data_IF_304336929487
#
_entry.id   IF_304336929487
#
_cell.length_a   1.000
_cell.length_b   1.000
_cell.length_c   1.000
_cell.angle_alpha   90.00
_cell.angle_beta   90.00
_cell.angle_gamma   90.00
#
_symmetry.space_group_name_H-M   'P 1'
#
loop_
_entity.id
_entity.type
_entity.pdbx_description
1 polymer ?
#
# COMPACT_ATOMS: atom_id res chain seq x y z
N UNK A 1 11.88 43.10 -8.47
CA UNK A 1 11.31 42.29 -7.22
C UNK A 1 10.77 41.21 -7.88
N UNK A 2 11.32 40.07 -7.82
CA UNK A 2 11.09 38.77 -7.87
C UNK A 2 9.91 38.35 -7.05
N UNK A 3 8.57 38.45 -7.33
CA UNK A 3 7.57 37.93 -6.42
C UNK A 3 7.94 36.08 -6.10
N UNK A 4 8.63 35.98 -5.14
CA UNK A 4 9.07 34.35 -4.61
C UNK A 4 7.47 34.07 -4.60
N UNK A 5 6.99 33.36 -6.17
CA UNK A 5 5.23 32.45 -6.06
C UNK A 5 6.01 31.05 -5.21
N UNK A 6 5.10 31.48 -4.01
CA UNK A 6 5.30 30.47 -3.25
C UNK A 6 5.05 28.82 -3.83
N UNK A 7 5.86 27.85 -3.87
CA UNK A 7 6.27 26.52 -4.48
C UNK A 7 4.33 25.65 -4.80
N UNK A 8 3.44 26.07 -4.03
CA UNK A 8 2.30 26.11 -4.66
C UNK A 8 1.65 26.54 -5.69
N UNK A 9 2.18 27.98 -6.05
CA UNK A 9 1.59 28.74 -7.02
C UNK A 9 1.63 27.90 -8.41
N UNK A 10 0.74 27.14 -8.60
CA UNK A 10 0.90 26.37 -10.22
C UNK A 10 0.15 24.97 -10.30
N UNK A 11 -0.09 24.30 -8.93
CA UNK A 11 -0.13 23.22 -8.27
C UNK A 11 -2.16 23.23 -8.59
N UNK A 12 -2.39 22.32 -8.96
CA UNK A 12 -4.06 21.80 -8.59
C UNK A 12 -4.38 21.29 -6.97
N UNK A 13 -5.21 21.74 -6.63
CA UNK A 13 -5.78 21.00 -5.29
C UNK A 13 -5.50 19.59 -5.33
N UNK A 14 -5.84 18.59 -6.21
CA UNK A 14 -5.87 17.29 -6.83
C UNK A 14 -4.59 16.74 -7.01
N UNK A 15 -3.60 17.77 -7.24
CA UNK A 15 -2.38 17.22 -7.57
C UNK A 15 -1.77 17.01 -5.57
N UNK A 16 -2.08 18.14 -4.84
CA UNK A 16 -1.49 18.27 -3.37
C UNK A 16 -2.17 17.52 -2.50
N UNK A 17 -3.71 16.66 -2.83
CA UNK A 17 -4.69 16.18 -2.20
C UNK A 17 -3.99 14.58 -2.45
N UNK A 18 -3.44 14.52 -3.88
CA UNK A 18 -3.02 12.91 -3.86
C UNK A 18 -1.59 12.50 -3.86
N UNK A 19 -0.85 13.65 -3.74
CA UNK A 19 0.36 13.65 -3.10
C UNK A 19 0.93 13.72 -2.22
N UNK A 20 -0.25 14.08 -0.77
CA UNK A 20 -0.33 13.88 0.04
C UNK A 20 -0.96 12.34 0.68
N UNK A 21 -1.58 11.88 0.11
CA UNK A 21 -2.12 10.71 0.38
C UNK A 21 -1.71 9.72 -0.23
N UNK A 22 -0.60 9.99 -1.36
CA UNK A 22 0.20 9.02 -1.83
C UNK A 22 1.54 8.92 -1.06
N UNK A 23 2.33 10.10 0.07
CA UNK A 23 3.14 10.36 0.44
C UNK A 23 3.00 9.51 1.71
N UNK A 24 1.75 9.49 2.55
CA UNK A 24 1.42 8.82 3.91
C UNK A 24 1.29 7.26 3.86
N UNK A 25 0.52 7.48 2.41
CA UNK A 25 0.78 5.51 2.34
C UNK A 25 1.89 4.79 1.98
N UNK A 26 2.60 5.77 1.09
CA UNK A 26 4.15 5.13 0.73
C UNK A 26 4.94 4.90 2.35
N UNK A 27 4.68 6.62 3.00
CA UNK A 27 5.62 6.16 4.21
C UNK A 27 4.98 4.83 5.72
N UNK A 28 3.80 4.69 5.25
CA UNK A 28 3.19 3.68 6.08
C UNK A 28 3.16 2.18 5.55
N UNK A 29 3.50 1.87 4.64
CA UNK A 29 4.12 0.40 3.63
C UNK A 29 5.28 0.16 4.01
N UNK A 30 6.07 1.44 4.38
CA UNK A 30 7.71 1.24 4.07
C UNK A 30 8.31 1.03 5.32
N UNK A 31 7.34 1.22 6.42
CA UNK A 31 7.47 1.18 7.67
C UNK A 31 7.31 -0.08 8.30
N UNK A 32 6.15 -1.04 7.49
CA UNK A 32 5.97 -1.94 7.44
C UNK A 32 6.76 -2.74 7.45
N UNK A 33 6.75 -2.76 5.95
CA UNK A 33 7.45 -3.70 5.18
C UNK A 33 8.99 -4.20 5.00
N UNK A 34 9.43 -2.85 5.51
CA UNK A 34 10.67 -3.05 6.58
C UNK A 34 11.28 -4.09 7.56
N UNK A 35 9.71 -3.75 7.83
CA UNK A 35 10.01 -4.76 9.04
C UNK A 35 9.47 -6.15 9.49
N UNK A 36 8.29 -6.46 8.55
CA UNK A 36 7.57 -7.31 8.62
C UNK A 36 8.19 -8.97 8.10
N UNK A 37 9.32 -8.79 7.42
CA UNK A 37 10.31 -10.31 7.20
C UNK A 37 11.08 -10.43 8.46
N UNK A 38 11.35 -9.21 9.63
CA UNK A 38 11.65 -9.99 10.90
C UNK A 38 11.22 -10.47 11.64
N UNK A 39 9.89 -9.62 12.05
CA UNK A 39 8.20 -9.88 12.35
C UNK A 39 8.08 -11.57 12.08
N UNK A 40 7.92 -11.70 11.34
CA UNK A 40 7.48 -13.28 10.70
C UNK A 40 8.51 -13.87 11.45
N UNK A 41 10.17 -13.88 11.21
CA UNK A 41 11.32 -14.88 11.37
C UNK A 41 11.17 -15.26 13.46
N UNK A 42 11.45 -13.78 13.44
CA UNK A 42 12.04 -13.99 15.01
C UNK A 42 10.67 -13.22 16.07
N UNK A 43 9.66 -13.07 15.47
CA UNK A 43 8.32 -13.17 16.13
C UNK A 43 7.53 -14.08 16.14
N UNK A 44 7.05 -14.68 15.06
CA UNK A 44 6.69 -15.60 14.65
C UNK A 44 7.02 -17.49 14.51
N UNK A 45 8.32 -17.45 14.34
CA UNK A 45 9.48 -17.96 14.16
C UNK A 45 8.82 -18.97 12.98
N UNK A 46 8.88 -18.00 11.98
CA UNK A 46 8.25 -18.88 10.51
C UNK A 46 9.68 -18.89 9.96
N UNK A 47 9.74 -19.68 9.05
CA UNK A 47 10.76 -20.18 8.15
C UNK A 47 10.95 -19.25 7.04
N UNK A 48 12.09 -19.03 6.67
CA UNK A 48 13.11 -17.98 5.72
C UNK A 48 12.56 -18.26 4.46
N UNK A 49 11.88 -19.45 4.13
CA UNK A 49 11.68 -19.92 3.06
C UNK A 49 10.11 -19.64 2.66
N UNK A 50 9.26 -19.64 3.73
CA UNK A 50 7.83 -19.59 3.84
C UNK A 50 7.38 -18.06 3.52
N UNK A 51 8.59 -17.02 4.09
CA UNK A 51 8.60 -15.76 3.92
C UNK A 51 8.82 -15.11 2.38
N UNK A 52 9.53 -15.63 2.15
CA UNK A 52 9.73 -15.36 0.60
C UNK A 52 8.32 -16.15 -0.62
N UNK A 53 7.80 -16.77 0.21
CA UNK A 53 6.41 -17.57 -0.79
C UNK A 53 5.53 -16.21 -0.58
N UNK A 54 5.25 -15.94 0.69
CA UNK A 54 4.78 -14.78 1.55
C UNK A 54 4.28 -14.04 0.32
N UNK A 55 5.93 -13.11 0.39
CA UNK A 55 6.44 -11.71 0.03
C UNK A 55 6.01 -11.96 -1.57
N UNK A 56 6.61 -13.06 -2.23
CA UNK A 56 6.45 -13.36 -3.73
C UNK A 56 5.13 -13.35 -4.19
N UNK A 57 4.17 -14.24 -3.30
CA UNK A 57 2.70 -14.38 -3.81
C UNK A 57 2.26 -13.09 -3.76
N UNK A 58 2.37 -12.10 -2.81
CA UNK A 58 2.10 -10.80 -2.12
C UNK A 58 2.27 -9.52 -3.56
N UNK A 59 3.45 -9.83 -3.73
CA UNK A 59 3.97 -8.49 -5.11
C UNK A 59 3.17 -9.73 -6.15
N UNK A 60 3.30 -10.27 -6.49
CA UNK A 60 2.58 -11.46 -7.70
C UNK A 60 0.52 -10.76 -7.63
N UNK A 61 0.12 -10.82 -6.28
CA UNK A 61 -1.12 -10.28 -6.63
C UNK A 61 -1.22 -8.64 -7.03
N UNK A 62 -0.78 -7.99 -6.68
CA UNK A 62 -0.71 -6.86 -6.18
C UNK A 62 -0.15 -6.21 -7.30
N UNK A 63 0.66 -6.93 -8.09
CA UNK A 63 1.11 -6.44 -10.00
C UNK A 63 -0.05 -6.60 -10.77
N UNK A 64 -0.78 -7.80 -10.50
CA UNK A 64 -1.75 -8.01 -11.74
C UNK A 64 -3.10 -7.56 -11.20
N UNK A 65 -3.44 -7.20 -9.71
CA UNK A 65 -4.39 -6.15 -9.28
C UNK A 65 -4.34 -4.85 -9.86
N UNK A 66 -3.20 -4.24 -9.81
CA UNK A 66 -2.71 -2.88 -10.25
C UNK A 66 -3.05 -2.80 -11.88
N UNK A 67 -2.81 -3.73 -12.74
CA UNK A 67 -3.14 -3.36 -14.29
C UNK A 67 -4.36 -4.02 -14.34
N UNK A 68 -5.28 -4.86 -14.02
CA UNK A 68 -6.80 -5.24 -13.98
C UNK A 68 -7.29 -4.02 -13.34
N UNK A 69 -7.49 -3.27 -11.81
CA UNK A 69 -7.89 -2.05 -11.32
C UNK A 69 -7.85 -0.78 -12.04
N UNK A 70 -6.58 -0.70 -12.79
CA UNK A 70 -6.11 0.30 -13.71
C UNK A 70 -7.00 0.16 -15.28
N UNK A 71 -7.04 -0.92 -15.86
CA UNK A 71 -8.08 -1.21 -16.93
C UNK A 71 -9.27 -0.99 -16.72
N UNK A 72 -10.02 -1.44 -15.36
CA UNK A 72 -11.32 -1.52 -15.09
C UNK A 72 -11.68 0.16 -14.67
N UNK A 73 -10.96 0.93 -13.83
CA UNK A 73 -11.17 2.04 -13.71
C UNK A 73 -11.05 3.26 -14.97
N UNK A 74 -10.52 2.97 -15.76
CA UNK A 74 -10.29 3.73 -17.12
C UNK A 74 -11.69 3.11 -18.00
N UNK A 75 -12.13 1.68 -18.10
CA UNK A 75 -12.98 1.60 -18.41
C UNK A 75 -14.74 2.37 -18.09
N UNK A 76 -14.28 2.16 -16.59
CA UNK A 76 -15.64 2.64 -15.74
C UNK A 76 -15.91 4.55 -16.15
N UNK A 77 -14.55 4.97 -16.21
CA UNK A 77 -14.33 6.37 -16.08
C UNK A 77 -14.04 6.81 -14.50
N UNK A 78 -14.21 5.86 -13.69
CA UNK A 78 -14.89 6.61 -12.43
C UNK A 78 -13.54 6.43 -11.06
N UNK A 79 -12.48 7.64 -11.68
CA UNK A 79 -10.96 7.27 -11.15
C UNK A 79 -11.07 7.06 -9.30
N UNK A 80 -11.71 8.28 -9.27
CA UNK A 80 -11.55 8.58 -7.59
C UNK A 80 -12.29 7.21 -6.94
N UNK A 81 -13.30 6.91 -7.46
CA UNK A 81 -13.80 5.82 -6.40
C UNK A 81 -12.93 4.10 -6.58
N UNK A 82 -12.17 4.05 -7.50
CA UNK A 82 -11.14 3.31 -7.72
C UNK A 82 -9.58 3.41 -6.61
N UNK A 83 -9.50 4.44 -6.53
CA UNK A 83 -8.40 5.05 -5.67
C UNK A 83 -8.58 5.28 -4.35
N UNK A 84 -10.04 5.87 -3.91
CA UNK A 84 -10.80 5.65 -2.20
C UNK A 84 -10.57 4.26 -1.69
N UNK A 85 -11.43 3.62 -2.88
CA UNK A 85 -11.14 2.11 -2.32
C UNK A 85 -10.02 1.39 -2.13
N UNK A 86 -8.81 1.35 -2.90
CA UNK A 86 -7.75 0.90 -2.87
C UNK A 86 -6.91 1.39 -1.18
N UNK A 87 -7.17 2.59 -1.49
CA UNK A 87 -6.12 3.68 0.02
C UNK A 87 -7.01 2.72 1.20
N UNK A 88 -8.07 2.94 1.40
CA UNK A 88 -9.00 2.70 2.39
C UNK A 88 -8.78 1.22 2.92
N UNK A 89 -8.44 0.17 2.00
CA UNK A 89 -8.40 -1.10 2.11
C UNK A 89 -6.79 -1.57 2.36
N UNK A 90 -6.03 -0.44 2.17
CA UNK A 90 -4.44 -0.49 2.54
C UNK A 90 -4.61 0.07 4.14
N UNK A 91 -5.12 0.92 4.60
CA UNK A 91 -5.33 1.95 5.25
C UNK A 91 -5.65 1.25 6.78
N UNK A 92 -6.82 0.11 6.47
CA UNK A 92 -7.93 -0.70 7.14
C UNK A 92 -6.84 -2.27 7.43
N UNK A 93 -6.17 -2.86 6.58
CA UNK A 93 -5.21 -3.63 6.79
C UNK A 93 -4.56 -3.80 7.66
N UNK A 94 -3.35 -2.87 7.12
CA UNK A 94 -1.97 -2.61 7.46
C UNK A 94 -2.27 -2.44 9.73
N UNK A 95 -3.00 -1.51 10.07
CA UNK A 95 -3.38 -1.81 11.89
C UNK A 95 -3.61 -3.63 12.13
N UNK A 96 -4.02 -4.35 10.69
CA UNK A 96 -4.23 -5.45 11.41
C UNK A 96 -3.03 -6.67 11.67
N UNK A 97 -1.47 -5.73 11.16
CA UNK A 97 -0.43 -6.81 11.02
C UNK A 97 -0.07 -6.94 12.74
N UNK A 98 -0.62 -5.79 13.54
CA UNK A 98 -0.67 -5.95 15.24
C UNK A 98 -1.02 -6.71 15.74
N UNK A 99 -2.13 -7.74 14.96
CA UNK A 99 -2.75 -8.86 15.79
C UNK A 99 -2.68 -10.22 15.19
N UNK A 100 -1.64 -10.29 14.08
CA UNK A 100 -1.70 -11.38 13.64
C UNK A 100 -0.54 -12.58 14.24
N UNK A 101 -0.77 -13.69 14.97
CA UNK A 101 -0.26 -14.69 15.44
C UNK A 101 -0.20 -15.45 14.38
N UNK A 102 -0.71 -16.01 13.45
CA UNK A 102 0.17 -17.05 12.76
C UNK A 102 0.22 -16.69 11.07
N UNK A 103 1.06 -17.84 10.37
CA UNK A 103 1.38 -17.47 9.02
C UNK A 103 0.15 -17.83 8.07
N UNK A 104 -1.17 -17.79 8.74
CA UNK A 104 -2.25 -17.45 7.96
C UNK A 104 -2.71 -15.98 7.92
N UNK A 105 -2.74 -15.32 8.98
CA UNK A 105 -3.04 -14.01 9.61
C UNK A 105 -2.13 -13.26 8.32
N UNK A 106 -0.69 -13.25 8.26
CA UNK A 106 -0.28 -12.57 8.03
C UNK A 106 -0.02 -12.66 6.46
N UNK A 107 -0.24 -13.83 5.79
CA UNK A 107 -0.64 -14.44 4.68
C UNK A 107 -2.06 -13.41 3.95
N UNK A 108 -3.18 -13.50 5.01
CA UNK A 108 -4.50 -12.74 4.20
C UNK A 108 -4.11 -11.04 4.02
N UNK A 109 -3.39 -10.74 5.38
CA UNK A 109 -3.30 -9.37 5.24
C UNK A 109 -2.59 -8.83 4.54
N UNK A 110 -1.21 -9.37 4.04
CA UNK A 110 0.07 -8.92 3.17
C UNK A 110 -0.47 -8.89 1.76
N UNK A 111 -1.34 -9.90 1.55
CA UNK A 111 -1.80 -10.15 -0.18
C UNK A 111 -2.74 -9.56 -0.47
N UNK A 112 -3.81 -8.18 0.05
CA UNK A 112 -4.67 -7.18 -0.10
C UNK A 112 -3.86 -5.86 0.34
#
# INVERSE_FOLDING_TARGET
MEEKGGFLQGLSLNVVALGLTSFFTDVSSEMIFALLPFFMVEGLQIKMAVVGLIEGAAESVASVLKVFSGWLSDKVGKRKTFAVAGYSLSAFLKPLFAFATSVLHVFSIRVF
#
